data_IF_666801529706
#
_entry.id   IF_666801529706
#
_cell.length_a   1.000
_cell.length_b   1.000
_cell.length_c   1.000
_cell.angle_alpha   90.00
_cell.angle_beta   90.00
_cell.angle_gamma   90.00
#
_symmetry.space_group_name_H-M   'P 1'
#
loop_
_entity.id
_entity.type
_entity.pdbx_description
1 polymer ?
#
# COMPACT_ATOMS: atom_id res chain seq x y z
N UNK A 1 29.52 -10.52 0.64
CA UNK A 1 28.28 -9.78 -0.36
C UNK A 1 28.10 -8.98 0.87
N UNK A 2 27.50 -9.68 2.11
CA UNK A 2 26.50 -9.30 3.21
C UNK A 2 27.33 -7.77 4.34
N UNK A 3 28.94 -7.66 4.26
CA UNK A 3 29.64 -7.14 4.71
C UNK A 3 30.01 -5.84 4.11
N UNK A 4 29.79 -5.91 2.96
CA UNK A 4 30.48 -4.98 1.72
C UNK A 4 29.56 -4.41 1.14
N UNK A 5 28.26 -5.22 0.34
CA UNK A 5 27.56 -4.59 -0.73
C UNK A 5 26.36 -4.57 -0.02
N UNK A 6 25.65 -4.86 1.13
CA UNK A 6 24.50 -4.56 1.38
C UNK A 6 24.68 -3.46 2.16
N UNK A 7 25.37 -3.12 3.05
CA UNK A 7 25.62 -1.64 3.65
C UNK A 7 26.02 -0.62 2.80
N UNK A 8 26.64 -0.98 1.37
CA UNK A 8 26.93 0.20 0.70
C UNK A 8 25.44 0.33 0.19
N UNK A 9 24.71 -0.33 -0.26
CA UNK A 9 23.06 -0.52 -1.31
C UNK A 9 22.05 0.13 0.10
N UNK A 10 22.65 0.00 1.73
CA UNK A 10 21.28 0.43 2.14
C UNK A 10 20.60 1.06 2.34
N UNK A 11 21.08 2.60 1.82
CA UNK A 11 20.54 3.84 1.44
C UNK A 11 19.55 3.73 -0.05
N UNK A 12 19.70 3.15 -1.33
CA UNK A 12 19.16 3.19 -2.36
C UNK A 12 18.00 1.45 -1.48
N UNK A 13 18.16 0.60 -0.96
CA UNK A 13 17.26 -0.35 -0.80
C UNK A 13 15.88 0.39 0.36
N UNK A 14 16.98 1.16 1.39
CA UNK A 14 15.78 2.10 2.03
C UNK A 14 14.61 2.62 1.17
N UNK A 15 15.01 3.71 -0.03
CA UNK A 15 14.46 4.53 -0.74
C UNK A 15 13.74 3.58 -1.09
N UNK A 16 13.80 2.47 -2.22
CA UNK A 16 12.94 1.61 -3.08
C UNK A 16 11.97 0.89 -1.88
N UNK A 17 12.15 0.51 -0.68
CA UNK A 17 11.14 -0.13 0.28
C UNK A 17 10.27 1.03 0.59
N UNK A 18 10.66 2.04 0.99
CA UNK A 18 9.38 3.64 1.19
C UNK A 18 8.48 3.31 -0.18
N UNK A 19 9.12 3.27 -1.10
CA UNK A 19 8.45 4.06 -2.51
C UNK A 19 7.41 2.60 -2.76
N UNK A 20 7.38 1.64 -2.67
CA UNK A 20 7.32 0.07 -2.63
C UNK A 20 5.84 0.10 -1.81
N UNK A 21 6.23 0.27 -0.50
CA UNK A 21 5.58 0.31 0.14
C UNK A 21 4.21 1.06 0.50
N UNK A 22 4.15 2.93 -0.26
CA UNK A 22 3.01 3.12 -0.63
C UNK A 22 2.57 3.17 -1.74
N UNK A 23 3.36 2.12 -2.93
CA UNK A 23 2.61 1.65 -3.69
C UNK A 23 1.81 0.38 -3.69
N UNK A 24 2.14 -0.54 -2.47
CA UNK A 24 1.61 -1.43 -2.03
C UNK A 24 0.13 -1.17 -1.66
N UNK A 25 -0.03 -0.45 -0.74
CA UNK A 25 -1.37 0.46 -0.42
C UNK A 25 -2.36 0.59 -1.41
N UNK A 26 -2.10 0.80 -2.46
CA UNK A 26 -2.98 1.26 -3.30
C UNK A 26 -3.09 0.36 -4.83
N UNK A 27 -2.49 -1.40 -4.24
CA UNK A 27 -2.94 -1.80 -5.25
C UNK A 27 -4.23 -2.63 -5.54
N UNK A 28 -4.39 -2.78 -6.75
CA UNK A 28 -6.10 -2.48 -6.91
C UNK A 28 -6.62 -3.33 -8.54
N UNK A 29 -5.78 -3.16 -9.27
CA UNK A 29 -5.51 -3.60 -10.76
C UNK A 29 -5.37 -5.09 -10.91
N UNK A 30 -4.28 -5.44 -9.94
CA UNK A 30 -3.51 -6.41 -9.73
C UNK A 30 -4.72 -7.99 -9.04
N UNK A 31 -5.55 -7.26 -8.02
CA UNK A 31 -6.25 -8.15 -7.59
C UNK A 31 -7.85 -8.20 -8.43
N UNK A 32 -8.05 -7.24 -9.32
CA UNK A 32 -9.29 -7.50 -10.16
C UNK A 32 -9.48 -7.79 -10.95
N UNK A 33 -7.71 -8.24 -11.59
CA UNK A 33 -7.67 -8.90 -13.17
C UNK A 33 -7.21 -10.21 -12.71
N UNK A 34 -6.65 -10.83 -11.43
CA UNK A 34 -5.88 -11.84 -11.16
C UNK A 34 -6.66 -12.53 -10.66
N UNK A 35 -7.49 -12.26 -9.50
CA UNK A 35 -8.60 -13.49 -8.24
C UNK A 35 -9.76 -12.86 -8.24
N UNK A 36 -10.43 -11.21 -9.14
CA UNK A 36 -11.79 -10.86 -8.25
C UNK A 36 -11.58 -10.71 -7.26
N UNK A 37 -10.66 -10.68 -6.23
CA UNK A 37 -11.07 -10.72 -4.82
C UNK A 37 -10.96 -12.51 -3.78
N UNK A 38 -10.46 -13.31 -4.72
CA UNK A 38 -11.36 -15.20 -4.10
C UNK A 38 -9.70 -15.48 -3.57
N UNK A 39 -10.09 -16.54 -3.06
CA UNK A 39 -11.52 -17.36 -2.96
C UNK A 39 -12.60 -16.56 -2.09
N UNK A 40 -14.39 -16.37 -2.10
CA UNK A 40 -14.65 -15.49 -1.34
C UNK A 40 -13.76 -13.73 -1.48
N UNK A 41 -13.81 -13.72 0.09
CA UNK A 41 -13.01 -12.17 -0.15
C UNK A 41 -11.21 -12.66 0.66
N UNK A 42 -10.49 -13.79 0.30
CA UNK A 42 -9.27 -13.67 0.90
C UNK A 42 -8.51 -12.63 0.09
N UNK A 43 -8.40 -12.69 -0.88
CA UNK A 43 -7.78 -11.71 -1.51
C UNK A 43 -8.18 -9.85 -1.62
N UNK A 44 -9.00 -9.76 -0.83
CA UNK A 44 -9.70 -8.27 -0.97
C UNK A 44 -8.40 -7.52 -0.03
N UNK A 45 -8.15 -6.56 -0.79
CA UNK A 45 -8.10 -5.19 0.00
C UNK A 45 -8.71 -3.93 0.24
N UNK A 46 -8.16 -2.75 1.32
CA UNK A 46 -9.30 -1.73 0.95
C UNK A 46 -9.60 -1.02 -0.33
N UNK A 47 -8.32 -1.02 -1.56
CA UNK A 47 -8.99 -0.39 -2.79
C UNK A 47 -10.00 -1.20 -3.58
N UNK A 48 -9.58 -2.61 -3.11
CA UNK A 48 -10.77 -3.87 -3.91
C UNK A 48 -11.91 -3.13 -2.84
N UNK A 49 -12.18 -2.79 -2.18
CA UNK A 49 -13.71 -3.69 -1.36
C UNK A 49 -13.95 -1.98 -1.38
N UNK A 50 -13.26 -1.00 -1.79
CA UNK A 50 -14.25 0.25 -2.47
C UNK A 50 -14.87 0.50 -3.36
N UNK A 51 -14.25 -0.12 -4.14
CA UNK A 51 -14.47 -0.48 -5.93
C UNK A 51 -15.48 -1.24 -5.54
N UNK A 52 -15.63 -2.57 -5.01
CA UNK A 52 -16.77 -3.42 -4.90
C UNK A 52 -18.21 -2.68 -3.71
N UNK A 53 -17.75 -2.06 -3.40
CA UNK A 53 -19.31 -1.42 -2.21
C UNK A 53 -19.38 -0.26 -3.38
N UNK A 54 -18.52 0.53 -4.06
CA UNK A 54 -18.60 1.82 -4.64
C UNK A 54 -19.34 1.55 -6.09
N UNK A 55 -18.56 0.72 -7.43
CA UNK A 55 -18.70 0.49 -8.06
C UNK A 55 -20.07 -0.82 -8.63
N UNK A 56 -19.50 -1.70 -8.43
CA UNK A 56 -20.37 -2.98 -8.32
C UNK A 56 -21.88 -3.32 -7.26
N UNK A 57 -21.35 -2.45 -6.16
CA UNK A 57 -22.57 -2.70 -5.34
C UNK A 57 -23.46 -1.55 -5.50
N UNK A 58 -23.18 -0.58 -6.19
CA UNK A 58 -24.06 0.76 -7.06
C UNK A 58 -23.73 1.36 -5.78
N UNK A 59 -23.58 1.99 -4.87
CA UNK A 59 -23.39 2.64 -3.66
C UNK A 59 -22.37 3.58 -3.85
N UNK A 60 -21.91 4.29 -4.63
CA UNK A 60 -21.13 5.13 -5.03
C UNK A 60 -20.65 6.36 -3.39
N UNK A 61 -21.77 6.51 -2.87
CA UNK A 61 -21.72 7.47 -1.77
C UNK A 61 -20.81 6.49 -0.73
N UNK A 62 -21.12 5.27 -0.38
CA UNK A 62 -20.20 4.86 0.83
C UNK A 62 -18.79 4.07 0.17
N UNK A 63 -18.97 3.92 -1.03
CA UNK A 63 -17.39 3.85 -1.93
C UNK A 63 -16.31 5.41 -2.07
N UNK A 64 -16.96 6.52 -1.82
CA UNK A 64 -16.65 7.67 -1.80
C UNK A 64 -15.85 7.88 -0.01
N UNK A 65 -16.92 7.58 0.56
CA UNK A 65 -15.81 7.20 1.92
C UNK A 65 -15.42 6.39 2.35
N UNK A 66 -15.70 5.18 1.72
CA UNK A 66 -14.40 4.36 2.28
C UNK A 66 -12.95 4.95 1.30
N UNK A 67 -13.18 5.49 0.33
CA UNK A 67 -12.05 6.19 -0.17
C UNK A 67 -11.17 7.28 0.85
N UNK A 68 -11.67 7.84 1.03
CA UNK A 68 -11.55 9.43 2.60
C UNK A 68 -11.07 8.26 3.17
N UNK A 69 -11.13 7.31 4.02
CA UNK A 69 -10.85 6.36 5.07
C UNK A 69 -9.65 5.57 4.91
N UNK A 70 -9.17 5.45 3.52
CA UNK A 70 -8.08 4.72 2.78
C UNK A 70 -6.89 6.08 2.83
N UNK A 71 -7.76 7.41 2.24
CA UNK A 71 -6.69 8.15 2.17
C UNK A 71 -5.49 8.43 3.37
N UNK A 72 -7.07 8.70 4.33
CA UNK A 72 -6.26 9.19 5.96
C UNK A 72 -5.58 7.88 6.18
N UNK A 73 -5.43 7.01 6.03
CA UNK A 73 -4.76 5.14 7.02
C UNK A 73 -3.87 5.25 6.06
N UNK A 74 -3.55 5.65 4.45
CA UNK A 74 -2.13 5.78 3.41
C UNK A 74 -1.31 6.79 4.49
N UNK A 75 -1.73 8.44 4.61
CA UNK A 75 -1.23 8.76 5.17
C UNK A 75 -0.60 8.61 6.71
N UNK A 76 -1.35 7.97 7.53
CA UNK A 76 -0.79 7.19 8.59
C UNK A 76 0.04 6.28 9.10
N UNK A 77 0.13 5.55 7.75
CA UNK A 77 1.36 4.43 7.13
C UNK A 77 2.59 5.26 6.90
N UNK A 78 2.18 6.33 6.03
CA UNK A 78 3.11 7.03 4.87
C UNK A 78 4.21 7.67 6.25
N UNK A 79 3.46 8.20 7.09
CA UNK A 79 4.41 9.07 8.59
C UNK A 79 5.41 8.04 8.86
N UNK A 80 4.74 6.90 9.00
CA UNK A 80 5.32 5.69 10.43
C UNK A 80 6.46 5.34 9.69
N UNK A 81 6.27 5.23 8.16
CA UNK A 81 7.15 4.88 7.42
C UNK A 81 8.54 5.66 6.70
N UNK A 82 8.32 7.19 7.19
CA UNK A 82 9.18 7.88 7.02
C UNK A 82 9.73 8.16 8.11
N UNK A 83 9.31 7.65 9.12
CA UNK A 83 9.77 7.87 10.74
C UNK A 83 10.72 6.85 11.07
N UNK A 84 10.73 5.33 10.16
CA UNK A 84 11.32 3.90 10.04
C UNK A 84 12.68 4.24 9.53
N UNK A 85 12.96 4.74 8.38
CA UNK A 85 13.57 5.23 7.33
C UNK A 85 14.44 6.47 7.59
N UNK A 86 13.57 7.41 8.10
CA UNK A 86 14.70 8.67 8.52
C UNK A 86 15.74 8.44 9.19
N UNK A 87 15.31 7.40 10.21
CA UNK A 87 16.60 7.57 11.20
C UNK A 87 17.74 6.39 11.02
N UNK A 88 17.70 5.62 9.45
CA UNK A 88 18.61 4.86 8.85
C UNK A 88 19.01 5.79 7.92
N UNK A 89 18.87 6.94 7.87
CA UNK A 89 19.42 7.82 6.68
C UNK A 89 20.49 8.97 7.16
N UNK A 90 20.56 9.31 8.08
CA UNK A 90 21.18 9.71 9.18
C UNK A 90 22.39 9.41 9.70
N UNK A 91 22.48 8.05 9.82
CA UNK A 91 23.98 7.36 10.05
C UNK A 91 24.50 6.81 9.31
#
# INVERSE_FOLDING_TARGET
FYYIILPHLARAITVVILIQTIYLLGVYAEIQITTGGGPGFASTNLPFLIYNVGVLGGNIGAGAAGGLIAVVLANIVAIFLMRAVGRNLDA
#
